data_IF_783465232702
#
_entry.id   IF_783465232702
#
_cell.length_a   1.000
_cell.length_b   1.000
_cell.length_c   1.000
_cell.angle_alpha   90.00
_cell.angle_beta   90.00
_cell.angle_gamma   90.00
#
_symmetry.space_group_name_H-M   'P 1'
#
loop_
_entity.id
_entity.type
_entity.pdbx_description
1 polymer ?
#
# COMPACT_ATOMS: atom_id res chain seq x y z
N UNK A 1 -5.22 -16.54 -4.83
CA UNK A 1 -5.27 -15.73 -3.58
C UNK A 1 -5.62 -14.48 -4.39
N UNK A 2 -6.80 -13.97 -3.76
CA UNK A 2 -7.17 -12.73 -4.15
C UNK A 2 -6.79 -11.64 -4.45
N UNK A 3 -6.46 -11.30 -6.12
CA UNK A 3 -5.45 -10.01 -6.17
C UNK A 3 -6.40 -8.52 -5.79
N UNK A 4 -5.86 -8.55 -4.24
CA UNK A 4 -6.18 -6.95 -3.64
C UNK A 4 -5.67 -6.33 -5.22
N UNK A 5 -6.58 -5.59 -5.51
CA UNK A 5 -6.51 -4.34 -6.27
C UNK A 5 -6.28 -2.99 -5.40
N UNK A 6 -5.34 -2.62 -4.82
CA UNK A 6 -5.36 -1.27 -4.41
C UNK A 6 -5.24 -0.50 -5.31
N UNK A 7 -5.28 0.79 -5.19
CA UNK A 7 -5.18 2.01 -5.88
C UNK A 7 -4.84 2.90 -4.92
N UNK A 8 -3.87 3.64 -6.31
CA UNK A 8 -3.42 5.23 -5.25
C UNK A 8 -4.84 5.66 -4.70
N UNK A 9 -4.56 6.29 -3.15
CA UNK A 9 -5.61 7.15 -2.38
C UNK A 9 -6.51 6.46 -1.82
N UNK A 10 -6.62 4.80 -1.85
CA UNK A 10 -7.02 4.11 -1.04
C UNK A 10 -6.56 3.91 0.51
N UNK A 11 -7.29 4.20 1.02
CA UNK A 11 -7.48 4.31 2.62
C UNK A 11 -6.74 2.97 2.75
N UNK A 12 -6.15 1.90 3.57
CA UNK A 12 -5.96 0.84 3.95
C UNK A 12 -5.61 0.45 5.45
N UNK A 13 -6.11 -0.19 6.40
CA UNK A 13 -6.18 -0.81 7.23
C UNK A 13 -4.41 -1.88 7.65
N UNK A 14 -3.16 -1.36 8.44
CA UNK A 14 -1.88 -2.62 8.22
C UNK A 14 -2.93 -3.83 9.42
N UNK A 15 -2.73 -4.25 9.37
CA UNK A 15 -3.31 -5.97 9.72
C UNK A 15 -1.96 -6.28 10.91
N UNK A 16 -1.26 -5.91 11.06
CA UNK A 16 0.22 -6.13 11.43
C UNK A 16 0.15 -4.68 12.97
N UNK A 17 -0.22 -4.02 13.24
CA UNK A 17 -0.11 -3.24 13.83
C UNK A 17 -1.66 -2.35 13.89
N UNK A 18 -2.93 -2.38 13.21
CA UNK A 18 -3.82 -1.96 13.33
C UNK A 18 -4.10 -0.71 12.80
N UNK A 19 -3.43 -0.19 12.86
CA UNK A 19 -3.33 1.53 11.91
C UNK A 19 -3.91 1.28 10.63
N UNK A 20 -4.46 2.75 10.45
CA UNK A 20 -5.13 2.91 9.67
C UNK A 20 -3.66 4.11 8.03
N UNK A 21 -3.84 3.74 6.89
CA UNK A 21 -2.48 4.18 6.44
C UNK A 21 -3.80 4.67 5.00
N UNK A 22 -3.04 5.68 4.30
CA UNK A 22 -3.48 6.07 2.94
C UNK A 22 -2.56 5.75 2.16
N UNK A 23 -2.74 4.87 0.63
CA UNK A 23 -1.52 4.62 0.00
C UNK A 23 -1.44 5.86 -1.15
N UNK A 24 -0.09 6.21 -0.97
CA UNK A 24 0.44 7.63 -1.57
C UNK A 24 0.73 6.99 -2.99
N UNK A 25 1.69 5.15 -2.99
CA UNK A 25 1.84 5.11 -4.21
C UNK A 25 1.99 3.57 -4.07
N UNK A 26 1.43 2.92 -5.38
CA UNK A 26 1.41 1.50 -5.35
C UNK A 26 3.24 1.44 -6.34
N UNK A 27 4.18 0.71 -6.05
CA UNK A 27 5.81 0.28 -6.29
C UNK A 27 5.18 -0.34 -7.56
N UNK A 28 5.40 -0.16 -8.74
CA UNK A 28 5.48 -0.94 -10.03
C UNK A 28 7.02 -0.74 -10.86
N UNK A 29 6.68 -2.32 -11.12
CA UNK A 29 8.61 -2.45 -12.18
C UNK A 29 7.96 -2.35 -13.11
N UNK A 30 8.53 -2.11 -14.21
CA UNK A 30 8.97 -1.83 -15.65
C UNK A 30 9.37 -3.54 -16.13
N UNK A 31 8.57 -4.58 -16.16
CA UNK A 31 8.78 -5.73 -16.91
C UNK A 31 9.05 -5.62 -18.22
N UNK A 32 10.23 -5.84 -18.69
CA UNK A 32 10.29 -5.62 -20.06
C UNK A 32 9.93 -6.58 -21.09
N UNK A 33 10.00 -7.96 -20.86
CA UNK A 33 9.33 -8.93 -21.52
C UNK A 33 7.54 -8.69 -21.78
N UNK A 34 6.93 -8.26 -20.68
CA UNK A 34 5.49 -7.87 -20.67
C UNK A 34 5.39 -6.81 -21.15
N UNK A 35 6.20 -5.72 -21.55
CA UNK A 35 6.11 -4.08 -22.09
C UNK A 35 5.34 -3.64 -21.18
N UNK A 36 4.93 -3.75 -19.95
CA UNK A 36 4.30 -3.09 -18.80
C UNK A 36 4.66 -3.13 -17.81
N UNK A 37 4.21 -1.90 -16.85
CA UNK A 37 4.66 -2.06 -15.36
C UNK A 37 4.08 -2.43 -14.52
N UNK A 38 4.21 -4.00 -13.53
CA UNK A 38 3.61 -5.07 -12.95
C UNK A 38 3.89 -4.25 -11.12
N UNK A 39 2.86 -4.27 -10.56
CA UNK A 39 2.90 -3.93 -9.37
C UNK A 39 3.87 -5.11 -8.76
N UNK A 40 4.51 -4.15 -7.87
CA UNK A 40 6.27 -5.36 -6.72
C UNK A 40 5.66 -6.37 -5.70
N UNK A 41 4.21 -5.44 -5.17
CA UNK A 41 3.77 -6.21 -3.68
C UNK A 41 3.90 -5.16 -2.86
N UNK A 42 4.47 -4.36 -3.28
CA UNK A 42 5.02 -3.19 -2.43
C UNK A 42 3.85 -1.87 -2.22
N UNK A 43 2.89 -0.87 -1.42
CA UNK A 43 2.70 -0.02 -1.23
C UNK A 43 3.44 0.98 -0.18
N UNK A 44 3.27 2.16 -1.11
CA UNK A 44 4.07 3.70 -0.26
C UNK A 44 2.84 3.78 0.06
N UNK A 45 2.95 3.96 1.68
CA UNK A 45 1.64 4.54 2.80
C UNK A 45 2.21 5.40 3.78
N UNK A 46 0.79 6.31 4.03
CA UNK A 46 1.15 7.35 4.89
C UNK A 46 0.51 7.37 5.96
N UNK A 47 0.55 7.74 7.41
CA UNK A 47 -0.51 7.57 7.97
C UNK A 47 -1.39 8.02 8.06
N UNK A 48 -2.95 7.81 7.77
CA UNK A 48 -3.82 8.74 8.07
C UNK A 48 -4.39 9.55 8.65
N UNK A 49 -4.06 9.09 10.44
CA UNK A 49 -3.80 9.61 11.47
C UNK A 49 -2.53 11.14 11.87
N UNK A 50 -2.98 12.07 11.90
CA UNK A 50 -1.28 13.06 12.46
C UNK A 50 -1.16 12.63 13.90
N UNK A 51 -2.15 12.21 14.77
CA UNK A 51 -1.98 12.23 16.00
C UNK A 51 -0.93 10.49 16.56
N UNK A 52 -1.24 9.83 15.27
CA UNK A 52 -0.37 8.13 15.34
C UNK A 52 1.11 7.89 16.00
N UNK A 53 1.74 9.36 16.02
CA UNK A 53 3.55 9.24 15.55
C UNK A 53 3.93 8.59 14.89
N UNK A 54 3.53 7.92 13.85
CA UNK A 54 3.86 7.39 12.62
C UNK A 54 4.80 8.36 11.73
N UNK A 55 5.83 7.93 10.99
CA UNK A 55 6.52 8.32 10.26
C UNK A 55 6.02 8.72 8.42
N UNK A 56 6.26 9.70 8.19
CA UNK A 56 5.61 10.03 7.21
C UNK A 56 5.71 8.68 6.33
N UNK A 57 6.44 8.55 6.32
CA UNK A 57 6.68 7.26 4.73
C UNK A 57 6.67 6.00 5.29
N UNK A 58 5.78 4.94 5.22
CA UNK A 58 5.84 3.76 5.48
C UNK A 58 6.07 2.91 4.34
N UNK A 59 6.81 1.89 4.09
CA UNK A 59 6.64 1.03 3.00
C UNK A 59 5.98 -0.39 3.27
N UNK A 60 4.96 -1.11 3.00
CA UNK A 60 4.24 -1.85 3.51
C UNK A 60 3.75 -2.85 2.20
N UNK A 61 4.18 -4.29 2.25
CA UNK A 61 3.50 -5.54 1.82
C UNK A 61 2.18 -5.51 1.80
N UNK A 62 1.66 -5.25 0.34
CA UNK A 62 0.06 -5.11 -0.05
C UNK A 62 -0.30 -6.36 0.30
N UNK A 63 -0.24 -7.71 1.32
CA UNK A 63 -0.21 -8.93 1.84
C UNK A 63 -0.96 -8.60 3.21
N UNK A 64 -0.57 -7.42 3.84
CA UNK A 64 -0.42 -6.92 5.21
C UNK A 64 -1.43 -5.55 5.22
N UNK A 65 -2.20 -5.44 4.44
CA UNK A 65 -3.11 -4.43 3.88
C UNK A 65 -4.29 -4.91 3.59
N UNK A 66 -5.66 -4.45 4.22
CA UNK A 66 -6.38 -4.83 3.95
C UNK A 66 -7.58 -3.04 4.24
N UNK A 67 -8.04 -3.48 2.78
CA UNK A 67 -8.88 -2.58 2.36
C UNK A 67 -9.82 -1.73 3.18
N UNK A 68 -9.90 -0.43 3.59
CA UNK A 68 -11.19 0.20 4.97
C UNK A 68 -12.40 -0.07 3.85
N UNK A 69 -13.45 -0.62 4.16
CA UNK A 69 -14.26 -0.46 3.70
C UNK A 69 -15.70 0.79 4.40
#
# INVERSE_FOLDING_TARGET
MSEKKFKESDVVINTQNGKEYYITQIEKVYDADLKHSVPTGYAECRPNNLDDNLPDYNRFTIDILELKK
#
